data_IF_359284888490
#
_entry.id   IF_359284888490
#
_cell.length_a   1.000
_cell.length_b   1.000
_cell.length_c   1.000
_cell.angle_alpha   90.00
_cell.angle_beta   90.00
_cell.angle_gamma   90.00
#
_symmetry.space_group_name_H-M   'P 1'
#
loop_
_entity.id
_entity.type
_entity.pdbx_description
1 polymer ?
#
# COMPACT_ATOMS: atom_id res chain seq x y z
N UNK A 1 -4.11 -8.65 -4.92
CA UNK A 1 -3.30 -7.71 -3.88
C UNK A 1 -4.49 -6.31 -3.41
N UNK A 2 -4.51 -6.69 -1.71
CA UNK A 2 -6.05 -5.77 -1.69
C UNK A 2 -5.69 -5.42 0.12
N UNK A 3 -4.94 -5.96 0.52
CA UNK A 3 -5.00 -5.86 1.95
C UNK A 3 -3.76 -5.08 2.31
N UNK A 4 -2.17 -4.58 1.48
CA UNK A 4 -1.04 -3.90 1.83
C UNK A 4 -1.02 -2.66 1.79
N UNK A 5 -2.26 -1.94 0.68
CA UNK A 5 -2.40 -0.36 1.46
C UNK A 5 -2.68 -0.10 2.72
N UNK A 6 -4.15 -0.88 3.05
CA UNK A 6 -4.59 -0.84 4.56
C UNK A 6 -3.84 -1.09 5.60
N UNK A 7 -2.37 -2.52 5.73
CA UNK A 7 -1.79 -2.48 6.79
C UNK A 7 -0.76 -0.91 6.61
N UNK A 8 -0.18 -0.82 5.07
CA UNK A 8 0.72 0.69 4.86
C UNK A 8 -0.16 1.56 5.82
N UNK A 9 -1.26 1.96 5.47
CA UNK A 9 -1.91 3.33 5.77
C UNK A 9 -2.45 3.52 7.37
N UNK A 10 -2.18 1.83 7.60
CA UNK A 10 -2.89 1.62 9.46
C UNK A 10 -1.77 1.72 10.31
N UNK A 11 -0.15 1.40 9.62
CA UNK A 11 0.86 1.60 10.09
C UNK A 11 1.59 3.28 10.28
N UNK A 12 0.98 3.87 9.01
CA UNK A 12 1.47 5.20 9.14
C UNK A 12 0.41 6.27 9.93
N UNK A 13 -1.08 5.89 9.96
CA UNK A 13 -1.78 6.55 11.45
C UNK A 13 -1.38 5.98 12.55
N UNK A 14 -0.78 4.71 13.34
CA UNK A 14 -0.88 4.64 14.28
C UNK A 14 0.95 5.24 14.85
N UNK A 15 1.32 5.84 14.11
CA UNK A 15 2.34 6.26 13.59
C UNK A 15 2.32 7.89 14.43
N UNK A 16 1.44 8.44 13.77
CA UNK A 16 0.54 9.62 14.44
C UNK A 16 0.03 9.92 15.35
N UNK A 17 -0.64 8.75 15.91
CA UNK A 17 -1.65 8.70 16.65
C UNK A 17 -3.05 9.17 16.41
N UNK A 18 -3.38 8.60 15.13
CA UNK A 18 -4.38 8.95 14.50
C UNK A 18 -5.90 7.54 14.23
N UNK A 19 -6.82 7.85 14.27
CA UNK A 19 -7.86 6.12 14.42
C UNK A 19 -7.51 5.58 12.91
N UNK A 20 -7.68 4.40 12.89
CA UNK A 20 -7.50 3.72 11.37
C UNK A 20 -9.14 4.21 10.78
N UNK A 21 -8.68 4.40 9.03
CA UNK A 21 -9.63 4.51 8.53
C UNK A 21 -9.80 3.21 7.22
N UNK A 22 -11.12 2.92 7.30
CA UNK A 22 -10.95 1.36 6.38
C UNK A 22 -11.36 1.63 4.84
N UNK A 23 -10.69 0.81 3.95
CA UNK A 23 -11.47 0.89 2.43
C UNK A 23 -12.95 1.38 2.37
N UNK A 24 -13.13 2.32 1.30
CA UNK A 24 -14.09 2.28 0.54
C UNK A 24 -14.05 1.49 -0.79
N UNK A 25 -15.60 0.91 -1.25
CA UNK A 25 -15.63 -0.49 -2.27
C UNK A 25 -15.34 0.62 -3.59
N UNK A 26 -16.17 1.51 -3.50
CA UNK A 26 -16.37 2.60 -4.63
C UNK A 26 -14.87 3.07 -5.23
N UNK A 27 -14.04 3.34 -4.15
CA UNK A 27 -12.59 3.62 -4.19
C UNK A 27 -12.05 3.42 -5.38
N UNK A 28 -11.20 3.51 -6.30
CA UNK A 28 -10.04 3.13 -6.82
C UNK A 28 -8.74 3.03 -6.26
N UNK A 29 -8.18 2.04 -6.34
CA UNK A 29 -6.43 1.55 -5.71
C UNK A 29 -6.35 2.60 -5.23
N UNK A 30 -5.43 3.82 -5.88
CA UNK A 30 -4.45 5.30 -5.31
C UNK A 30 -5.85 5.89 -4.53
N UNK A 31 -6.91 6.07 -5.33
CA UNK A 31 -7.52 7.07 -4.23
C UNK A 31 -8.18 6.48 -2.93
N UNK A 32 -7.90 5.11 -2.70
CA UNK A 32 -8.60 4.49 -1.65
C UNK A 32 -7.15 4.29 -0.53
N UNK A 33 -6.31 4.43 -0.96
CA UNK A 33 -5.23 4.54 -0.05
C UNK A 33 -4.80 5.91 0.34
N UNK A 34 -4.60 7.14 -0.39
CA UNK A 34 -4.74 8.09 0.57
C UNK A 34 -5.79 8.90 0.76
N UNK A 35 -7.47 8.05 1.06
CA UNK A 35 -8.35 7.86 1.83
C UNK A 35 -8.11 7.58 3.03
N UNK A 36 -7.43 6.25 3.30
CA UNK A 36 -6.82 6.02 4.37
C UNK A 36 -5.68 6.27 5.32
N UNK A 37 -5.00 7.41 4.30
CA UNK A 37 -3.97 7.90 4.96
C UNK A 37 -4.20 8.96 5.63
N UNK A 38 -5.22 9.83 4.97
CA UNK A 38 -5.48 11.33 5.10
C UNK A 38 -6.81 11.07 5.74
N UNK A 39 -7.92 10.78 5.50
CA UNK A 39 -9.09 11.18 6.33
C UNK A 39 -8.90 11.20 8.42
N UNK A 40 -9.48 12.13 8.62
CA UNK A 40 -9.77 11.84 9.86
C UNK A 40 -10.90 12.11 10.42
N UNK A 41 -11.84 11.64 11.28
CA UNK A 41 -12.88 11.36 11.82
C UNK A 41 -13.55 12.64 12.27
N UNK A 42 -13.60 13.80 11.64
CA UNK A 42 -13.95 14.72 12.27
C UNK A 42 -14.32 15.79 10.94
N UNK A 43 -14.27 15.43 9.74
CA UNK A 43 -14.10 16.26 8.29
C UNK A 43 -13.82 15.43 6.88
N UNK A 44 -14.89 15.51 6.30
CA UNK A 44 -14.87 14.45 4.90
C UNK A 44 -13.74 14.86 4.29
N UNK A 45 -12.84 13.83 3.84
CA UNK A 45 -11.53 13.76 3.22
C UNK A 45 -12.01 13.35 1.47
N UNK A 46 -11.71 14.47 0.57
CA UNK A 46 -11.71 14.36 -0.82
C UNK A 46 -10.45 14.19 -1.08
N UNK A 47 -9.59 13.19 -1.80
CA UNK A 47 -8.36 13.15 -2.31
C UNK A 47 -8.92 13.71 -4.20
N UNK A 48 -7.46 15.21 -3.75
CA UNK A 48 -7.60 16.01 -5.12
C UNK A 48 -7.68 15.28 -6.58
N UNK A 49 -7.63 15.19 -7.32
CA UNK A 49 -8.05 14.34 -8.58
C UNK A 49 -6.25 13.93 -9.31
N UNK A 50 -5.65 15.36 -9.02
CA UNK A 50 -4.17 14.97 -9.33
C UNK A 50 -3.26 14.53 -9.05
N UNK A 51 -3.73 14.31 -7.32
CA UNK A 51 -2.88 13.45 -6.58
C UNK A 51 -2.97 12.07 -6.67
N UNK A 52 -4.44 11.80 -7.10
CA UNK A 52 -4.67 10.16 -7.32
C UNK A 52 -3.89 9.68 -8.78
N UNK A 53 -4.02 10.84 -9.06
CA UNK A 53 -3.45 10.45 -10.67
C UNK A 53 -1.84 10.29 -10.22
N UNK A 54 -0.77 11.41 -10.11
CA UNK A 54 0.08 11.21 -10.16
C UNK A 54 0.65 10.15 -8.43
N UNK A 55 -0.41 9.66 -7.66
CA UNK A 55 0.23 8.03 -7.27
C UNK A 55 -0.10 7.00 -7.97
N UNK A 56 -0.87 7.24 -8.54
CA UNK A 56 -1.24 5.76 -9.96
C UNK A 56 -0.18 5.42 -10.60
N UNK A 57 0.23 6.83 -10.83
CA UNK A 57 1.44 6.75 -12.05
C UNK A 57 2.72 6.66 -11.10
N UNK A 58 2.89 6.82 -10.02
CA UNK A 58 4.10 6.38 -9.04
C UNK A 58 4.38 4.95 -8.70
N UNK A 59 2.87 4.22 -8.52
CA UNK A 59 3.09 3.02 -8.27
C UNK A 59 3.09 1.99 -9.82
N UNK A 60 2.49 2.73 -10.84
CA UNK A 60 3.32 2.13 -11.81
C UNK A 60 4.77 1.54 -12.32
N UNK A 61 5.27 3.02 -12.35
CA UNK A 61 6.45 3.24 -12.32
C UNK A 61 7.70 2.61 -11.25
N UNK A 62 6.79 2.06 -10.18
CA UNK A 62 7.66 0.96 -8.95
C UNK A 62 7.00 -0.42 -8.72
N UNK A 63 6.20 -0.74 -9.67
CA UNK A 63 5.79 -1.69 -9.89
C UNK A 63 6.86 -2.99 -10.01
N UNK A 64 7.47 -2.51 -10.70
CA UNK A 64 8.62 -4.06 -10.61
C UNK A 64 9.67 -3.42 -11.37
N UNK A 65 10.91 -3.95 -11.22
CA UNK A 65 12.11 -3.56 -11.30
C UNK A 65 13.23 -4.67 -11.75
N UNK A 66 12.66 -6.15 -12.30
CA UNK A 66 13.04 -7.11 -12.70
C UNK A 66 14.03 -7.97 -11.53
N UNK A 67 14.94 -8.12 -11.52
CA UNK A 67 16.13 -8.48 -10.75
C UNK A 67 16.66 -7.87 -10.02
N UNK A 68 15.99 -7.29 -9.32
CA UNK A 68 16.34 -6.51 -7.92
C UNK A 68 16.61 -6.66 -6.11
N UNK A 69 17.56 -6.41 -5.79
CA UNK A 69 17.37 -6.96 -4.47
C UNK A 69 16.62 -7.79 -3.51
N UNK A 70 15.61 -6.60 -3.09
CA UNK A 70 14.28 -7.65 -2.46
C UNK A 70 14.12 -8.77 -3.57
N UNK A 71 13.55 -8.26 -5.04
CA UNK A 71 12.79 -9.74 -5.87
C UNK A 71 13.60 -10.68 -5.78
N UNK A 72 14.77 -10.38 -5.88
CA UNK A 72 15.85 -11.78 -5.89
C UNK A 72 15.62 -12.36 -4.26
N UNK A 73 15.38 -11.72 -3.33
CA UNK A 73 15.16 -12.00 -2.06
C UNK A 73 13.88 -12.63 -1.80
N UNK A 74 12.87 -12.30 -2.14
CA UNK A 74 12.19 -13.00 -2.11
C UNK A 74 11.95 -14.37 -2.85
N UNK A 75 12.57 -14.31 -4.33
CA UNK A 75 12.80 -15.93 -5.32
C UNK A 75 13.31 -16.39 -4.30
N UNK A 76 14.56 -16.31 -3.40
CA UNK A 76 15.11 -16.84 -2.67
C UNK A 76 15.02 -17.84 -1.71
N UNK A 77 14.35 -16.66 -0.62
CA UNK A 77 13.32 -17.70 0.25
C UNK A 77 12.62 -18.82 -0.39
N UNK A 78 11.80 -18.21 -1.31
CA UNK A 78 10.39 -18.69 -2.21
C UNK A 78 10.75 -20.48 -2.08
N UNK A 79 12.17 -20.38 -3.01
CA UNK A 79 13.07 -21.55 -2.93
C UNK A 79 13.13 -22.67 -2.24
N UNK A 80 12.81 -22.71 -1.12
CA UNK A 80 12.56 -23.49 0.23
C UNK A 80 11.06 -23.45 0.29
N UNK A 81 10.65 -23.44 -0.31
CA UNK A 81 9.20 -23.79 -0.29
C UNK A 81 8.41 -23.01 1.05
N UNK A 82 8.52 -21.72 1.15
CA UNK A 82 8.23 -20.63 2.36
C UNK A 82 6.82 -20.47 1.74
N UNK A 83 6.19 -19.87 2.37
CA UNK A 83 4.51 -19.18 2.47
C UNK A 83 4.96 -18.54 1.85
N UNK A 84 3.91 -17.54 1.24
CA UNK A 84 3.88 -16.53 0.19
C UNK A 84 3.55 -15.21 1.21
N UNK A 85 3.57 -15.34 1.99
CA UNK A 85 3.73 -13.81 3.26
C UNK A 85 4.48 -13.83 3.69
N UNK A 86 5.56 -14.86 4.09
CA UNK A 86 6.66 -14.95 4.57
C UNK A 86 8.02 -14.32 3.77
N UNK A 87 7.87 -14.94 2.03
CA UNK A 87 8.56 -14.68 1.37
C UNK A 87 8.29 -13.38 0.92
N UNK A 88 6.98 -12.49 0.53
CA UNK A 88 6.78 -11.63 0.44
C UNK A 88 7.54 -10.62 1.82
N UNK A 89 7.61 -10.58 3.14
CA UNK A 89 8.21 -10.24 4.02
C UNK A 89 9.30 -9.71 4.13
N UNK A 90 10.66 -10.86 3.19
CA UNK A 90 11.79 -10.98 3.15
C UNK A 90 12.33 -10.03 2.26
N UNK A 91 11.58 -9.41 1.07
CA UNK A 91 11.91 -8.47 0.09
C UNK A 91 11.51 -7.10 0.21
#
# INVERSE_FOLDING_TARGET
MGKLPTIAAWSYKKNIGQPFVFPVNDYSYAKNFLHMLFSVPTTSYEAPPEFVEALNVLFFLHADHEQNCSTSTVRLVGSSRANLFASISTG
#
